data_IF_474479731130
#
_entry.id   IF_474479731130
#
_cell.length_a   1.000
_cell.length_b   1.000
_cell.length_c   1.000
_cell.angle_alpha   90.00
_cell.angle_beta   90.00
_cell.angle_gamma   90.00
#
_symmetry.space_group_name_H-M   'P 1'
#
loop_
_entity.id
_entity.type
_entity.pdbx_description
1 polymer ?
#
# COMPACT_ATOMS: atom_id res chain seq x y z
N UNK A 1 23.84 -19.03 -11.94
CA UNK A 1 22.76 -18.05 -11.75
C UNK A 1 21.49 -17.82 -12.99
N UNK A 2 20.43 -18.32 -12.42
CA UNK A 2 19.74 -18.28 -13.35
C UNK A 2 19.38 -16.88 -13.89
N UNK A 3 18.48 -16.76 -15.26
CA UNK A 3 18.15 -15.19 -15.39
C UNK A 3 17.32 -14.12 -14.46
N UNK A 4 16.75 -14.66 -14.04
CA UNK A 4 15.74 -14.23 -13.23
C UNK A 4 16.66 -13.45 -11.64
N UNK A 5 17.62 -14.63 -11.37
CA UNK A 5 18.05 -14.13 -10.07
C UNK A 5 18.92 -12.63 -10.21
N UNK A 6 19.38 -12.82 -11.81
CA UNK A 6 20.71 -11.64 -12.13
C UNK A 6 19.34 -10.74 -12.29
N UNK A 7 18.75 -10.53 -12.73
CA UNK A 7 17.35 -9.39 -13.02
C UNK A 7 17.18 -8.88 -11.01
N UNK A 8 16.43 -9.66 -10.54
CA UNK A 8 16.01 -9.72 -8.98
C UNK A 8 17.60 -8.93 -8.49
N UNK A 9 18.82 -9.34 -9.15
CA UNK A 9 20.00 -8.80 -7.94
C UNK A 9 20.21 -7.52 -8.88
N UNK A 10 19.88 -7.13 -10.18
CA UNK A 10 19.85 -5.75 -10.45
C UNK A 10 18.71 -5.04 -9.60
N UNK A 11 17.51 -4.94 -9.84
CA UNK A 11 16.40 -4.47 -8.98
C UNK A 11 16.91 -4.13 -7.57
N UNK A 12 17.13 -5.31 -6.99
CA UNK A 12 18.04 -4.61 -5.00
C UNK A 12 18.67 -4.04 -5.23
N UNK A 13 19.64 -3.90 -6.18
CA UNK A 13 20.76 -2.62 -6.34
C UNK A 13 20.35 -1.27 -6.90
N UNK A 14 19.15 -1.08 -7.62
CA UNK A 14 18.68 0.02 -8.07
C UNK A 14 18.01 0.42 -6.97
N UNK A 15 16.81 -0.71 -6.03
CA UNK A 15 16.44 -0.09 -4.61
C UNK A 15 17.43 0.51 -3.91
N UNK A 16 18.36 -0.17 -3.31
CA UNK A 16 19.48 0.32 -2.70
C UNK A 16 20.23 1.68 -2.94
N UNK A 17 20.55 1.79 -4.12
CA UNK A 17 20.90 3.05 -4.64
C UNK A 17 20.11 4.28 -4.66
N UNK A 18 19.22 4.02 -4.86
CA UNK A 18 18.19 4.82 -4.53
C UNK A 18 17.87 5.01 -3.27
N UNK A 19 18.49 4.56 -2.63
CA UNK A 19 18.05 4.57 -0.97
C UNK A 19 16.49 4.04 -0.54
N UNK A 20 15.65 3.70 -1.58
CA UNK A 20 14.23 3.30 -1.32
C UNK A 20 14.48 2.36 -0.11
N UNK A 21 15.29 0.89 -0.20
CA UNK A 21 15.20 0.78 1.23
C UNK A 21 15.25 0.73 2.66
N UNK A 22 16.23 2.06 3.05
CA UNK A 22 16.44 2.80 3.83
C UNK A 22 15.01 3.38 4.25
N UNK A 23 14.93 4.66 3.01
CA UNK A 23 14.16 5.80 3.59
C UNK A 23 12.44 5.13 3.59
N UNK A 24 12.26 4.12 2.73
CA UNK A 24 10.75 3.40 2.69
C UNK A 24 10.40 2.96 4.04
N UNK A 25 11.17 2.45 4.75
CA UNK A 25 10.64 1.88 5.78
C UNK A 25 10.66 2.98 6.72
N UNK A 26 11.35 3.56 7.07
CA UNK A 26 11.64 5.15 7.84
C UNK A 26 10.62 5.47 7.65
N UNK A 27 9.85 6.01 6.51
CA UNK A 27 8.75 6.40 6.37
C UNK A 27 7.16 5.92 6.75
N UNK A 28 7.50 4.30 6.43
CA UNK A 28 6.56 3.44 7.04
C UNK A 28 6.35 3.29 8.27
N UNK A 29 7.54 3.59 9.35
CA UNK A 29 7.59 3.72 10.58
C UNK A 29 7.22 5.24 11.09
N UNK A 30 7.54 5.92 10.77
CA UNK A 30 7.04 7.27 11.24
C UNK A 30 5.26 7.34 10.95
N UNK A 31 4.93 7.07 9.59
CA UNK A 31 3.13 7.00 9.67
C UNK A 31 2.55 6.36 10.51
N UNK A 32 3.09 5.13 11.07
CA UNK A 32 3.01 4.01 11.86
C UNK A 32 2.39 4.78 13.10
N UNK A 33 3.70 5.47 13.63
CA UNK A 33 3.44 5.87 15.02
C UNK A 33 2.95 7.53 14.56
N UNK A 34 2.74 8.25 13.83
CA UNK A 34 1.71 9.05 13.64
C UNK A 34 0.60 9.51 14.77
N UNK A 35 -0.27 8.22 14.00
CA UNK A 35 -1.71 7.89 14.45
C UNK A 35 -1.74 7.44 16.25
N UNK A 36 -1.18 6.51 16.68
CA UNK A 36 -0.94 6.53 18.25
C UNK A 36 -0.39 7.70 19.02
N UNK A 37 0.39 8.19 18.66
CA UNK A 37 1.42 9.65 19.38
C UNK A 37 -0.04 10.33 19.21
N UNK A 38 -0.51 11.07 18.09
CA UNK A 38 -1.43 12.30 18.02
C UNK A 38 -2.58 11.96 18.63
N UNK A 39 -3.18 10.14 18.94
CA UNK A 39 -4.47 9.99 19.66
C UNK A 39 -4.19 10.24 21.07
N UNK A 40 -2.96 10.06 21.99
CA UNK A 40 -2.65 10.00 22.87
C UNK A 40 -2.29 11.81 23.40
N UNK A 41 -1.38 12.22 22.56
CA UNK A 41 -1.58 13.92 23.02
C UNK A 41 -2.60 14.49 22.48
N UNK A 42 -3.62 14.01 22.03
CA UNK A 42 -4.98 14.90 21.32
C UNK A 42 -5.12 15.50 22.39
N UNK A 43 -5.81 14.88 24.11
CA UNK A 43 -6.66 16.08 25.07
C UNK A 43 -5.52 16.53 25.46
N UNK A 44 -4.52 16.50 25.52
CA UNK A 44 -3.74 17.20 26.20
C UNK A 44 -3.14 18.97 25.11
N UNK A 45 -3.05 18.45 23.86
CA UNK A 45 -3.05 19.53 22.98
C UNK A 45 -4.49 20.32 23.02
N UNK A 46 -5.53 19.63 23.45
CA UNK A 46 -6.62 20.34 23.32
C UNK A 46 -6.92 21.24 24.78
N UNK A 47 -6.32 20.64 25.70
CA UNK A 47 -6.15 21.41 27.08
C UNK A 47 -5.44 22.82 26.52
N UNK A 48 -4.64 22.70 26.22
CA UNK A 48 -3.52 23.87 26.19
C UNK A 48 -3.78 25.26 25.07
N UNK A 49 -4.53 24.45 23.28
CA UNK A 49 -4.76 25.76 22.83
C UNK A 49 -6.66 25.56 22.99
N UNK A 50 -7.77 24.95 23.51
CA UNK A 50 -8.98 24.95 23.71
C UNK A 50 -9.24 26.13 24.68
N UNK A 51 -9.91 26.64 24.05
CA UNK A 51 -10.95 28.32 25.25
C UNK A 51 -11.88 27.21 25.43
N UNK A 52 -12.31 27.43 26.93
CA UNK A 52 -13.47 27.36 27.30
C UNK A 52 -13.90 25.94 27.89
N UNK A 53 -14.94 25.79 27.81
CA UNK A 53 -15.76 24.94 28.53
C UNK A 53 -16.15 23.94 27.81
N UNK A 54 -16.38 24.22 26.21
CA UNK A 54 -16.81 23.42 25.21
C UNK A 54 -15.78 22.31 25.05
N UNK A 55 -14.21 22.74 25.52
CA UNK A 55 -13.03 22.23 25.22
C UNK A 55 -13.04 20.44 26.21
N UNK A 56 -13.69 20.84 27.55
CA UNK A 56 -13.82 19.81 28.30
C UNK A 56 -15.30 19.27 28.22
N UNK A 57 -16.14 19.58 27.65
CA UNK A 57 -16.66 18.29 26.91
C UNK A 57 -16.72 18.01 25.48
N UNK A 58 -15.81 17.95 24.72
CA UNK A 58 -15.20 17.63 23.90
C UNK A 58 -14.07 16.65 23.81
N UNK A 59 -13.01 16.96 25.25
CA UNK A 59 -12.76 16.12 25.71
C UNK A 59 -13.41 14.74 26.59
N UNK A 60 -14.54 14.98 27.20
CA UNK A 60 -15.07 13.60 27.71
C UNK A 60 -16.36 12.88 26.86
N UNK A 61 -16.77 13.54 25.43
CA UNK A 61 -17.27 13.09 24.80
C UNK A 61 -16.29 12.15 24.11
N UNK A 62 -15.07 13.07 23.80
CA UNK A 62 -13.97 11.68 23.04
C UNK A 62 -13.76 10.02 23.33
N UNK A 63 -14.03 9.93 25.05
CA UNK A 63 -13.63 9.10 25.79
C UNK A 63 -12.66 8.46 25.98
N UNK A 64 -12.02 7.52 26.88
CA UNK A 64 -10.95 6.82 26.03
C UNK A 64 -10.77 5.80 24.51
N UNK A 65 -10.14 6.26 23.69
CA UNK A 65 -10.19 5.45 22.90
C UNK A 65 -9.77 3.84 22.75
N UNK A 66 -9.82 3.10 22.51
CA UNK A 66 -9.87 1.74 22.39
C UNK A 66 -8.51 1.54 21.98
N UNK A 67 -7.55 0.88 22.22
CA UNK A 67 -6.08 0.30 21.28
C UNK A 67 -6.34 0.02 19.92
N UNK A 68 -7.93 -0.72 19.83
CA UNK A 68 -8.27 -1.63 18.18
C UNK A 68 -8.90 -0.13 17.81
N UNK A 69 -9.69 0.63 18.08
CA UNK A 69 -10.20 1.54 17.23
C UNK A 69 -8.54 2.40 16.77
N UNK A 70 -7.66 2.76 17.50
CA UNK A 70 -6.48 3.73 17.39
C UNK A 70 -5.58 3.03 16.27
N UNK A 71 -5.65 1.37 16.65
CA UNK A 71 -5.21 0.82 15.42
C UNK A 71 -5.63 0.26 13.67
N UNK A 72 -7.27 0.41 14.51
CA UNK A 72 -7.84 0.17 12.58
C UNK A 72 -7.94 2.15 11.95
N UNK A 73 -7.48 3.12 12.85
CA UNK A 73 -7.07 4.57 12.22
C UNK A 73 -6.39 4.55 12.25
N UNK A 74 -5.11 3.72 12.63
CA UNK A 74 -3.85 3.57 12.23
C UNK A 74 -3.53 3.08 10.38
N UNK A 75 -4.66 2.07 10.30
CA UNK A 75 -4.54 1.24 8.86
C UNK A 75 -5.65 2.08 8.08
N UNK A 76 -6.68 2.34 7.99
CA UNK A 76 -7.27 3.16 7.67
C UNK A 76 -7.24 4.43 6.71
N UNK A 77 -6.52 5.10 7.73
CA UNK A 77 -6.24 6.84 7.30
C UNK A 77 -4.67 6.46 7.38
N UNK A 78 -3.95 6.56 8.28
CA UNK A 78 -2.78 6.75 7.92
C UNK A 78 -2.24 5.82 6.64
N UNK A 79 -2.47 4.31 6.93
CA UNK A 79 -1.12 3.68 5.69
C UNK A 79 -2.54 3.58 4.22
N UNK A 80 -3.73 3.72 4.42
CA UNK A 80 -4.91 4.14 3.20
C UNK A 80 -4.46 5.13 2.41
N UNK A 81 -4.39 6.42 3.31
CA UNK A 81 -3.85 7.48 2.26
C UNK A 81 -3.31 7.57 2.25
N UNK A 82 -1.67 8.05 3.09
CA UNK A 82 -0.25 8.66 3.03
C UNK A 82 0.58 7.54 2.06
N UNK A 83 0.11 6.17 3.15
CA UNK A 83 1.14 4.98 2.24
C UNK A 83 0.81 5.01 1.35
N UNK A 84 -0.62 4.24 0.46
CA UNK A 84 -0.93 4.26 -1.03
C UNK A 84 0.21 5.54 -1.27
N UNK A 85 -0.42 6.73 -1.51
CA UNK A 85 0.54 7.95 -2.16
C UNK A 85 1.96 7.81 -2.09
N UNK A 86 2.37 7.09 -0.60
CA UNK A 86 3.91 6.94 -0.93
C UNK A 86 4.20 6.02 -2.49
N UNK A 87 3.56 4.57 -2.29
CA UNK A 87 4.01 3.34 -2.73
C UNK A 87 3.69 3.85 -4.23
N UNK A 88 2.66 4.13 -4.41
CA UNK A 88 2.48 4.79 -6.12
C UNK A 88 3.87 5.72 -6.46
N UNK A 89 4.40 6.70 -5.64
CA UNK A 89 5.30 7.59 -6.31
C UNK A 89 6.62 6.35 -5.75
N UNK A 90 6.74 5.62 -5.31
CA UNK A 90 7.96 4.67 -5.19
C UNK A 90 8.01 3.94 -6.28
N UNK A 91 6.55 3.16 -6.92
CA UNK A 91 6.55 1.95 -8.18
C UNK A 91 6.63 2.84 -9.46
N UNK A 92 6.00 4.40 -9.07
CA UNK A 92 5.66 4.80 -10.63
C UNK A 92 6.72 4.58 -12.26
N UNK A 93 8.15 4.83 -11.38
CA UNK A 93 8.72 4.85 -12.68
C UNK A 93 9.20 3.35 -12.31
N UNK A 94 9.01 2.15 -12.12
CA UNK A 94 9.86 1.05 -11.87
C UNK A 94 9.70 0.61 -13.58
N UNK A 95 8.86 0.89 -14.56
CA UNK A 95 8.95 0.01 -15.88
C UNK A 95 9.45 1.00 -16.86
N UNK A 96 8.91 2.21 -16.68
CA UNK A 96 8.81 4.03 -17.39
C UNK A 96 10.44 4.14 -17.11
N UNK A 97 11.17 3.88 -15.97
CA UNK A 97 12.69 4.92 -16.10
C UNK A 97 13.53 3.44 -17.42
N UNK A 98 13.48 2.52 -17.18
CA UNK A 98 13.91 1.40 -17.91
C UNK A 98 13.80 1.82 -19.29
N UNK A 99 12.47 2.34 -19.60
CA UNK A 99 11.95 2.22 -21.08
C UNK A 99 12.99 3.64 -21.55
N UNK A 100 12.31 4.98 -20.50
CA UNK A 100 12.67 5.97 -20.93
C UNK A 100 14.73 6.27 -21.34
N UNK A 101 15.09 5.53 -20.49
CA UNK A 101 16.34 5.22 -20.77
C UNK A 101 17.42 4.54 -21.87
N UNK A 102 16.20 3.74 -22.59
CA UNK A 102 16.40 2.83 -23.53
C UNK A 102 16.92 1.66 -23.24
N UNK A 103 16.86 1.07 -21.91
CA UNK A 103 17.00 0.16 -21.07
C UNK A 103 16.43 -1.19 -21.93
N UNK A 104 15.09 -1.11 -21.77
CA UNK A 104 14.30 -2.42 -22.04
C UNK A 104 14.76 -2.54 -23.00
N UNK A 105 14.96 -1.60 -24.44
CA UNK A 105 14.98 -2.26 -25.35
C UNK A 105 16.71 -3.40 -25.44
N UNK A 106 17.54 -3.12 -25.19
CA UNK A 106 18.50 -3.47 -24.07
C UNK A 106 18.75 -5.12 -23.30
N UNK A 107 17.65 -4.85 -22.77
CA UNK A 107 17.52 -5.96 -22.06
C UNK A 107 16.63 -7.12 -22.18
N UNK A 108 15.66 -7.06 -23.71
CA UNK A 108 14.86 -7.49 -24.83
C UNK A 108 15.46 -8.13 -25.60
N UNK A 109 16.91 -7.88 -25.57
CA UNK A 109 18.14 -8.88 -27.24
C UNK A 109 18.44 -10.10 -26.39
N UNK A 110 18.38 -9.41 -25.06
CA UNK A 110 19.18 -10.58 -24.52
C UNK A 110 18.04 -11.70 -24.30
N UNK A 111 18.57 -13.17 -24.19
CA UNK A 111 17.42 -14.35 -24.02
C UNK A 111 17.04 -14.37 -22.50
N UNK A 112 16.08 -13.59 -22.12
CA UNK A 112 15.81 -12.92 -20.90
C UNK A 112 13.98 -12.87 -21.51
N UNK A 113 13.04 -13.78 -20.85
CA UNK A 113 11.64 -13.49 -20.94
C UNK A 113 11.46 -12.19 -20.67
N UNK A 114 9.77 -12.04 -21.24
CA UNK A 114 9.35 -10.75 -20.81
C UNK A 114 8.88 -10.96 -19.23
N UNK A 115 8.21 -12.15 -19.20
CA UNK A 115 7.51 -12.59 -17.73
C UNK A 115 8.61 -12.67 -16.45
N UNK A 116 10.15 -12.98 -16.91
CA UNK A 116 10.89 -12.83 -15.85
C UNK A 116 11.00 -11.51 -15.83
N UNK A 117 11.58 -10.28 -16.43
CA UNK A 117 11.60 -8.82 -16.37
C UNK A 117 10.13 -8.31 -15.33
N UNK A 118 9.07 -8.80 -15.98
CA UNK A 118 7.92 -8.24 -15.47
C UNK A 118 7.62 -8.78 -13.88
N UNK A 119 8.28 -9.92 -13.54
CA UNK A 119 7.73 -10.48 -12.49
C UNK A 119 9.07 -9.93 -11.76
N UNK A 120 10.35 -9.69 -11.72
CA UNK A 120 11.78 -9.44 -11.08
C UNK A 120 10.96 -7.55 -10.91
N UNK A 121 10.92 -7.04 -11.18
CA UNK A 121 10.01 -5.63 -11.08
C UNK A 121 8.79 -5.88 -10.31
N UNK A 122 7.59 -6.27 -10.26
CA UNK A 122 6.66 -6.90 -9.50
C UNK A 122 7.32 -7.06 -8.08
N UNK A 123 7.86 -7.96 -7.84
CA UNK A 123 8.35 -9.65 -6.87
C UNK A 123 9.26 -8.08 -6.33
N UNK A 124 9.87 -7.40 -6.81
CA UNK A 124 10.87 -6.19 -6.43
C UNK A 124 10.26 -5.17 -5.19
N UNK A 125 9.23 -4.43 -6.12
CA UNK A 125 8.11 -3.88 -5.44
C UNK A 125 7.33 -3.91 -4.25
N UNK A 126 7.10 -5.63 -4.17
CA UNK A 126 6.10 -5.86 -3.23
C UNK A 126 6.53 -6.54 -1.84
N UNK A 127 8.19 -6.27 -2.18
CA UNK A 127 9.53 -6.67 -1.33
C UNK A 127 9.60 -5.69 -0.32
N UNK A 128 10.26 -4.77 -1.23
CA UNK A 128 10.21 -3.44 -0.65
C UNK A 128 9.25 -2.76 0.27
N UNK A 129 8.20 -2.93 -0.27
CA UNK A 129 6.39 -2.34 -0.06
C UNK A 129 6.34 -2.69 1.11
N UNK A 130 6.33 -4.19 0.70
CA UNK A 130 5.70 -4.47 2.60
C UNK A 130 6.76 -4.74 3.50
N UNK A 131 7.78 -5.23 3.19
CA UNK A 131 8.91 -4.86 4.04
C UNK A 131 8.62 -3.25 4.82
N UNK A 132 8.58 -2.45 4.30
CA UNK A 132 8.29 -1.19 4.95
C UNK A 132 6.95 -1.07 5.53
N UNK A 133 6.08 -1.79 4.89
CA UNK A 133 4.65 -1.73 5.57
C UNK A 133 4.08 -2.72 7.15
N UNK A 134 5.64 -3.69 7.00
CA UNK A 134 5.60 -4.57 8.61
C UNK A 134 6.21 -3.83 9.34
N UNK A 135 6.98 -2.83 9.03
CA UNK A 135 7.80 -2.35 9.93
C UNK A 135 7.19 -1.41 10.55
N UNK A 136 6.34 -0.79 9.98
CA UNK A 136 5.58 0.65 10.27
C UNK A 136 4.29 -0.03 10.68
N UNK A 137 3.81 -1.27 10.53
CA UNK A 137 2.71 -1.84 11.14
C UNK A 137 3.02 -2.59 12.36
N UNK A 138 4.05 -3.16 12.26
CA UNK A 138 4.97 -3.75 14.20
C UNK A 138 4.92 -2.61 14.74
N UNK A 139 5.42 -1.54 14.59
CA UNK A 139 6.14 0.23 15.36
C UNK A 139 4.42 0.29 15.80
N UNK A 140 3.32 0.51 14.95
CA UNK A 140 2.01 0.70 15.60
C UNK A 140 1.43 -0.21 16.27
N UNK A 141 1.52 -1.13 16.19
CA UNK A 141 1.14 -1.81 17.18
C UNK A 141 1.73 -2.20 18.31
N UNK A 142 3.18 -2.33 18.64
CA UNK A 142 4.24 -1.83 19.66
C UNK A 142 3.95 -0.66 20.54
N UNK A 143 3.68 0.23 19.86
CA UNK A 143 3.56 2.19 20.56
C UNK A 143 1.87 1.82 21.12
N UNK A 144 0.83 1.34 20.25
CA UNK A 144 -0.67 0.98 20.73
C UNK A 144 -0.76 0.26 21.82
N UNK A 145 -0.05 -1.04 21.48
CA UNK A 145 0.31 -1.76 23.23
C UNK A 145 0.95 -1.27 24.19
N UNK A 146 1.57 -0.65 24.32
CA UNK A 146 2.52 0.38 25.54
C UNK A 146 0.94 1.30 25.96
N UNK A 147 0.71 2.21 25.01
CA UNK A 147 -0.51 3.06 25.20
C UNK A 147 -1.70 3.05 25.44
N UNK A 148 -1.95 2.20 24.85
CA UNK A 148 -3.89 1.88 24.99
C UNK A 148 -4.34 0.30 25.35
N UNK A 149 -3.24 -0.03 25.24
CA UNK A 149 -3.44 -1.44 26.42
C UNK A 149 -3.41 -2.47 24.80
N UNK A 150 -4.10 -4.18 25.22
CA UNK A 150 -3.86 -5.37 24.48
C UNK A 150 -4.64 -5.02 23.18
N UNK A 151 -4.36 -5.99 22.19
CA UNK A 151 -4.98 -6.61 21.30
C UNK A 151 -4.85 -7.77 20.82
N UNK A 152 -6.23 -8.47 20.32
CA UNK A 152 -5.32 -9.33 20.26
C UNK A 152 -4.98 -10.03 19.21
N UNK A 153 -3.80 -10.55 19.06
CA UNK A 153 -2.40 -11.02 18.56
C UNK A 153 -2.57 -11.70 16.93
N UNK A 154 -4.00 -12.59 17.25
CA UNK A 154 -4.61 -13.12 16.28
C UNK A 154 -5.72 -11.94 15.28
N UNK A 155 -5.96 -11.08 15.57
CA UNK A 155 -7.02 -10.20 14.67
C UNK A 155 -5.95 -9.26 14.26
N UNK A 156 -4.91 -8.96 14.69
CA UNK A 156 -3.65 -8.02 14.11
C UNK A 156 -3.21 -8.54 13.05
N UNK A 157 -2.15 -10.38 13.13
CA UNK A 157 -2.08 -11.01 12.19
C UNK A 157 -2.93 -11.12 11.33
N UNK A 158 -3.99 -10.85 11.25
CA UNK A 158 -5.15 -11.14 10.15
C UNK A 158 -5.37 -10.28 8.99
N UNK A 159 -5.54 -8.89 10.18
CA UNK A 159 -5.65 -7.86 9.42
C UNK A 159 -4.94 -7.56 8.72
N UNK A 160 -3.47 -7.86 8.76
CA UNK A 160 -2.23 -7.44 8.49
C UNK A 160 -1.87 -8.45 7.10
N UNK A 161 -2.90 -9.42 6.91
CA UNK A 161 -2.53 -10.02 5.96
C UNK A 161 -3.29 -10.04 4.66
N UNK A 162 -4.71 -8.87 5.24
CA UNK A 162 -5.78 -8.63 4.27
C UNK A 162 -5.61 -7.17 3.55
N UNK A 163 -4.57 -6.38 4.52
CA UNK A 163 -4.39 -5.39 4.12
C UNK A 163 -3.05 -5.08 3.12
N UNK A 164 -2.10 -6.44 3.50
CA UNK A 164 -1.47 -6.82 2.68
C UNK A 164 -1.91 -6.65 0.99
N UNK A 165 -2.69 -7.72 1.32
CA UNK A 165 -3.35 -8.32 0.02
C UNK A 165 -3.65 -7.00 -0.98
N UNK A 166 -4.63 -5.78 -0.26
CA UNK A 166 -5.06 -4.97 -0.83
C UNK A 166 -3.75 -3.91 -1.32
N UNK A 167 -2.84 -3.57 -0.58
CA UNK A 167 -1.61 -3.56 -1.11
C UNK A 167 -0.53 -3.34 -1.91
N UNK A 168 -0.32 -5.21 -2.44
CA UNK A 168 -0.18 -5.77 -3.63
C UNK A 168 -1.05 -5.33 -4.78
N UNK A 169 -2.39 -5.24 -4.10
CA UNK A 169 -3.21 -4.98 -5.85
C UNK A 169 -2.63 -3.30 -6.06
N UNK A 170 -2.49 -2.34 -5.24
CA UNK A 170 -2.13 -1.34 -5.86
C UNK A 170 -1.04 -1.24 -6.08
N UNK A 171 0.15 -1.73 -5.95
CA UNK A 171 1.31 -1.82 -6.40
C UNK A 171 1.26 -2.46 -7.84
N UNK A 172 0.27 -3.74 -8.01
CA UNK A 172 -0.14 -4.24 -9.25
C UNK A 172 -0.33 -2.87 -10.08
N UNK A 173 -1.20 -2.68 -9.78
CA UNK A 173 -2.16 -1.28 -10.61
C UNK A 173 -1.20 -0.30 -11.01
N UNK A 174 -0.14 -0.44 -10.12
CA UNK A 174 0.79 0.87 -10.77
C UNK A 174 2.30 0.63 -11.59
N UNK A 175 2.20 -0.46 -11.36
CA UNK A 175 3.42 -1.32 -11.87
C UNK A 175 2.45 -1.50 -13.41
N UNK A 176 1.58 -1.92 -13.48
CA UNK A 176 0.99 -2.33 -15.08
C UNK A 176 0.80 -0.58 -15.54
N UNK A 177 0.43 0.57 -14.36
CA UNK A 177 0.25 1.98 -15.21
C UNK A 177 1.53 2.37 -15.78
N UNK A 178 2.88 2.22 -15.02
CA UNK A 178 4.01 1.84 -15.16
C UNK A 178 4.54 1.75 -16.70
N UNK A 179 4.04 0.66 -17.10
CA UNK A 179 4.24 0.03 -18.11
C UNK A 179 2.89 0.40 -19.59
N UNK A 180 2.06 0.95 -18.84
CA UNK A 180 0.95 1.54 -19.86
C UNK A 180 1.44 3.01 -20.56
N UNK A 181 1.62 3.70 -19.44
CA UNK A 181 2.09 4.99 -19.72
C UNK A 181 3.92 5.97 -19.83
N UNK A 182 3.82 6.82 -20.54
CA UNK A 182 5.16 7.30 -20.95
C UNK A 182 5.46 8.07 -20.03
N UNK A 183 4.45 8.77 -19.43
CA UNK A 183 4.81 10.35 -18.09
C UNK A 183 4.55 9.71 -16.74
N UNK A 184 5.42 10.01 -16.16
CA UNK A 184 5.87 9.30 -14.53
C UNK A 184 4.21 9.62 -14.15
N UNK A 185 3.67 11.61 -14.23
CA UNK A 185 3.22 12.34 -13.43
C UNK A 185 1.36 11.29 -14.08
N UNK A 186 1.55 11.24 -14.75
CA UNK A 186 0.07 10.46 -15.53
C UNK A 186 0.15 8.95 -14.25
N UNK A 187 1.36 8.11 -14.65
CA UNK A 187 1.44 7.11 -13.70
C UNK A 187 0.97 7.41 -12.40
N UNK A 188 1.11 8.51 -11.53
CA UNK A 188 0.55 8.33 -10.35
C UNK A 188 -0.67 9.19 -10.12
N UNK A 189 -0.94 10.35 -10.60
CA UNK A 189 -2.50 10.58 -10.98
C UNK A 189 -3.44 9.61 -11.21
N UNK A 190 -3.34 9.16 -11.99
CA UNK A 190 -4.50 7.79 -12.59
C UNK A 190 -4.57 6.32 -11.40
N UNK A 191 -3.15 6.11 -10.60
CA UNK A 191 -3.54 5.20 -9.58
C UNK A 191 -3.95 5.37 -8.57
N UNK A 192 -3.45 7.19 -8.05
CA UNK A 192 -3.77 7.75 -6.73
C UNK A 192 -5.48 7.54 -7.04
N UNK A 193 -5.86 8.19 -8.49
CA UNK A 193 -7.07 8.20 -8.42
C UNK A 193 -8.21 7.62 -8.35
N UNK A 194 -7.68 6.48 -9.17
CA UNK A 194 -8.04 4.87 -9.18
C UNK A 194 -8.50 4.63 -7.85
N UNK A 195 -7.43 4.51 -6.74
CA UNK A 195 -7.02 4.17 -5.56
C UNK A 195 -8.73 5.05 -4.34
N UNK A 196 -7.75 5.57 -4.91
CA UNK A 196 -9.08 6.90 -3.95
C UNK A 196 -10.17 6.40 -4.22
N UNK A 197 -10.53 6.31 -5.78
CA UNK A 197 -12.05 5.71 -6.17
C UNK A 197 -12.84 5.16 -5.52
N UNK A 198 -11.56 3.54 -5.74
CA UNK A 198 -12.54 2.45 -5.04
C UNK A 198 -12.39 2.53 -3.76
N UNK A 199 -11.46 3.30 -2.87
CA UNK A 199 -11.85 3.57 -1.26
C UNK A 199 -13.30 4.64 -1.24
N UNK A 200 -13.90 5.32 -1.54
CA UNK A 200 -15.24 6.04 -1.72
C UNK A 200 -15.99 4.97 -2.09
N UNK A 201 -15.90 4.14 -2.87
CA UNK A 201 -16.81 2.66 -3.76
C UNK A 201 -17.04 2.08 -2.22
N UNK A 202 -16.23 1.82 -1.52
CA UNK A 202 -16.34 1.23 -0.43
C UNK A 202 -16.80 1.48 0.73
N UNK A 203 -17.38 3.30 0.43
CA UNK A 203 -18.12 3.71 1.54
C UNK A 203 -19.53 3.06 1.35
N UNK A 204 -20.23 2.94 -0.20
CA UNK A 204 -21.47 2.95 -0.37
C UNK A 204 -22.24 1.44 0.24
N UNK A 205 -21.57 0.31 0.89
CA UNK A 205 -21.91 -0.79 0.82
C UNK A 205 -22.23 -1.58 -0.63
N UNK A 206 -23.35 -2.88 -0.17
CA UNK A 206 -23.69 -3.30 -1.16
C UNK A 206 -23.28 -4.76 -2.36
N UNK A 207 -23.83 -5.16 -2.71
CA UNK A 207 -23.48 -6.38 -3.79
C UNK A 207 -21.60 -6.21 -4.47
N UNK A 208 -21.68 -5.18 -4.89
CA UNK A 208 -20.39 -4.34 -5.41
C UNK A 208 -19.36 -4.54 -4.76
N UNK A 209 -19.41 -4.63 -3.50
CA UNK A 209 -18.02 -4.74 -2.62
C UNK A 209 -17.24 -5.78 -3.16
N UNK A 210 -17.98 -7.08 -3.54
CA UNK A 210 -18.01 -8.08 -4.04
C UNK A 210 -16.61 -7.70 -4.96
N UNK A 211 -16.11 -6.62 -6.15
CA UNK A 211 -15.52 -6.13 -6.69
C UNK A 211 -14.94 -5.43 -6.81
N UNK A 212 -14.70 -5.49 -5.24
CA UNK A 212 -14.22 -3.83 -4.81
C UNK A 212 -12.55 -4.20 -3.96
N UNK A 213 -11.53 -4.30 -4.64
CA UNK A 213 -10.42 -4.89 -3.44
C UNK A 213 -10.10 -3.60 -2.83
N UNK A 214 -10.53 -2.40 -2.67
CA UNK A 214 -10.41 -1.80 -1.19
C UNK A 214 -11.32 -1.82 -0.06
N UNK A 215 -12.34 -2.67 -0.64
CA UNK A 215 -13.35 -3.41 0.57
C UNK A 215 -12.04 -3.86 1.48
N UNK A 216 -11.13 -4.96 1.20
CA UNK A 216 -10.08 -5.36 1.69
C UNK A 216 -9.28 -4.37 3.33
N UNK A 217 -9.52 -3.21 2.79
CA UNK A 217 -8.58 -2.20 3.86
C UNK A 217 -9.33 -1.80 4.55
N UNK A 218 -11.19 -2.14 3.98
CA UNK A 218 -12.27 -1.90 5.74
C UNK A 218 -12.36 -3.63 6.22
N UNK A 219 -12.35 -4.34 5.42
CA UNK A 219 -12.59 -5.49 6.52
C UNK A 219 -11.43 -5.96 7.22
N UNK A 220 -9.53 -5.33 7.04
CA UNK A 220 -8.44 -5.27 7.82
C UNK A 220 -9.00 -4.40 9.00
N UNK A 221 -9.72 -3.39 9.18
CA UNK A 221 -9.94 -2.61 10.13
C UNK A 221 -11.15 -2.86 10.94
N UNK A 222 -12.31 -3.74 10.64
CA UNK A 222 -13.57 -4.24 11.27
C UNK A 222 -13.06 -5.48 11.67
N UNK A 223 -12.11 -6.31 11.26
CA UNK A 223 -11.60 -7.49 11.32
C UNK A 223 -10.11 -6.94 12.98
N UNK A 224 -10.12 -5.78 13.37
CA UNK A 224 -9.14 -5.27 14.23
C UNK A 224 -10.35 -4.60 15.54
N UNK A 225 -11.34 -4.08 15.06
CA UNK A 225 -12.54 -3.38 15.96
C UNK A 225 -13.02 -4.43 16.24
N UNK A 226 -13.67 -5.60 15.82
CA UNK A 226 -14.80 -6.50 16.14
C UNK A 226 -14.39 -8.15 15.86
N UNK A 227 -12.97 -8.29 15.94
CA UNK A 227 -13.22 -9.55 15.24
C UNK A 227 -13.57 -10.58 14.25
N UNK A 228 -14.81 -9.56 13.78
CA UNK A 228 -15.52 -10.07 12.25
C UNK A 228 -15.17 -9.23 11.25
N UNK A 229 -15.11 -10.71 10.34
CA UNK A 229 -15.08 -10.21 8.93
C UNK A 229 -16.19 -9.34 8.02
N UNK A 230 -16.70 -8.35 7.47
CA UNK A 230 -17.63 -8.00 6.52
C UNK A 230 -18.37 -8.91 5.53
N UNK A 231 -19.51 -8.82 5.04
CA UNK A 231 -19.83 -9.70 4.32
C UNK A 231 -19.56 -9.98 3.18
N UNK A 232 -19.33 -10.89 2.12
CA UNK A 232 -18.53 -11.16 0.95
C UNK A 232 -17.32 -11.06 1.13
N UNK A 233 -16.50 -11.07 2.16
CA UNK A 233 -14.81 -10.97 2.82
C UNK A 233 -14.41 -12.09 1.47
N UNK A 234 -14.64 -13.44 1.57
CA UNK A 234 -13.96 -14.42 0.94
C UNK A 234 -14.00 -14.30 -0.35
N UNK A 235 -14.96 -13.82 -1.02
CA UNK A 235 -15.36 -13.52 -2.11
C UNK A 235 -14.21 -12.22 -3.12
N UNK A 236 -14.13 -10.90 -1.92
CA UNK A 236 -13.22 -10.07 -2.38
C UNK A 236 -11.99 -10.49 -2.65
N UNK A 237 -11.47 -11.35 -1.62
CA UNK A 237 -9.69 -11.93 -1.80
C UNK A 237 -9.92 -12.30 -2.83
N UNK A 238 -10.90 -13.79 -3.35
CA UNK A 238 -10.31 -14.27 -4.40
C UNK A 238 -10.62 -13.06 -5.89
N UNK A 239 -11.65 -12.17 -5.77
CA UNK A 239 -11.54 -11.15 -6.80
C UNK A 239 -10.41 -10.62 -6.92
N UNK A 240 -9.70 -10.01 -5.91
CA UNK A 240 -8.55 -9.05 -5.77
C UNK A 240 -7.25 -9.91 -6.13
N UNK A 241 -7.22 -11.06 -5.77
CA UNK A 241 -6.57 -12.01 -6.32
C UNK A 241 -6.31 -11.90 -8.08
N UNK A 242 -7.69 -12.56 -8.88
CA UNK A 242 -8.23 -12.64 -10.14
C UNK A 242 -7.52 -11.24 -10.78
N UNK A 243 -7.53 -9.82 -9.94
CA UNK A 243 -7.35 -8.70 -10.55
C UNK A 243 -6.10 -8.43 -10.54
N UNK A 244 -4.98 -9.12 -9.51
CA UNK A 244 -3.76 -8.73 -9.79
C UNK A 244 -3.19 -9.56 -10.50
N UNK A 245 -3.35 -10.81 -10.72
CA UNK A 245 -3.15 -11.50 -11.85
C UNK A 245 -3.46 -11.20 -13.25
N UNK A 246 -4.86 -10.55 -13.53
CA UNK A 246 -5.24 -9.67 -14.56
C UNK A 246 -3.89 -8.62 -14.85
N UNK A 247 -3.83 -7.98 -14.27
CA UNK A 247 -3.01 -6.56 -14.16
C UNK A 247 -1.25 -7.12 -14.43
N UNK A 248 -1.30 -7.99 -13.89
CA UNK A 248 0.40 -8.38 -14.15
C UNK A 248 0.36 -9.03 -15.78
N UNK A 249 -0.97 -10.15 -16.27
CA UNK A 249 -0.88 -10.43 -17.40
C UNK A 249 -0.59 -9.04 -18.46
N UNK A 250 -1.67 -7.99 -17.96
CA UNK A 250 -2.12 -6.87 -18.79
C UNK A 250 -0.53 -6.22 -18.88
N UNK A 251 0.45 -6.30 -18.23
CA UNK A 251 2.19 -5.73 -17.48
C UNK A 251 2.83 -6.28 -18.82
N UNK A 252 2.59 -7.42 -18.38
CA UNK A 252 3.57 -8.45 -19.67
C UNK A 252 2.99 -8.04 -21.25
N UNK A 253 1.73 -8.04 -21.81
CA UNK A 253 1.19 -7.45 -22.71
C UNK A 253 1.75 -6.31 -23.16
N UNK A 254 1.73 -5.14 -22.42
CA UNK A 254 2.25 -3.47 -22.67
C UNK A 254 3.48 -3.38 -23.17
N UNK A 255 4.50 -4.22 -22.40
CA UNK A 255 5.92 -4.22 -22.43
C UNK A 255 6.43 -5.15 -23.52
N UNK A 256 5.46 -6.09 -23.82
CA UNK A 256 6.00 -6.51 -25.65
C UNK A 256 5.63 -5.53 -26.65
N UNK A 257 4.31 -4.88 -26.65
CA UNK A 257 3.94 -3.78 -27.58
C UNK A 257 4.66 -2.40 -27.75
N UNK A 258 5.35 -2.32 -25.99
CA UNK A 258 5.98 -1.01 -26.43
C UNK A 258 7.58 -1.38 -25.82
N UNK A 259 8.52 -1.75 -26.66
CA UNK A 259 9.53 -2.24 -25.66
C UNK A 259 10.35 -0.83 -26.15
N UNK A 260 10.31 0.16 -27.08
CA UNK A 260 11.09 1.13 -27.30
C UNK A 260 10.15 2.88 -26.98
N UNK A 261 11.03 3.64 -26.19
CA UNK A 261 10.14 4.95 -26.61
C UNK A 261 10.29 5.62 -27.75
N UNK A 262 8.75 6.00 -28.50
CA UNK A 262 8.48 6.86 -29.10
C UNK A 262 9.50 7.86 -29.41
N UNK A 263 10.57 7.96 -30.46
CA UNK A 263 11.52 8.78 -30.40
C UNK A 263 10.27 10.63 -31.45
N UNK A 264 9.84 10.82 -30.91
CA UNK A 264 9.07 12.29 -31.29
C UNK A 264 9.99 13.01 -31.83
#
# INVERSE_FOLDING_TARGET
MTHFSALMGKEWLEQRRSLKIIWLPIVFALLGLTQPMMMYFLPDILKVFGTGSETEQVIALMGNQSAQEVMAQTLGSQFDQIGIIIIVVVAMTCIQSDRTKGMLAFIMTRPVTTLEYVLSKWVMQCLVGLGSLIIGYVLAAYYIYFLFGEIAINTLIQSFFVYSLWFIFVISLVVFASAAFDSNAIVAIISVFITILLGIISGFGGWVQMFNPAYLSKNATMLIMSGQSMDHYLATIFITIAWIIMFFILTIFMVKIKPLQKTE
#
